data_IF_289764786676
#
_entry.id   IF_289764786676
#
_cell.length_a   1.000
_cell.length_b   1.000
_cell.length_c   1.000
_cell.angle_alpha   90.00
_cell.angle_beta   90.00
_cell.angle_gamma   90.00
#
_symmetry.space_group_name_H-M   'P 1'
#
loop_
_entity.id
_entity.type
_entity.pdbx_description
1 polymer ?
#
# COMPACT_ATOMS: atom_id res chain seq x y z
N UNK A 1 -39.28 10.95 47.85
CA UNK A 1 -37.77 10.21 48.37
C UNK A 1 -37.20 9.56 47.44
N UNK A 2 -37.74 8.43 47.17
CA UNK A 2 -36.95 7.86 46.28
C UNK A 2 -36.77 7.92 44.46
N UNK A 3 -37.58 8.45 44.23
CA UNK A 3 -37.79 8.63 43.25
C UNK A 3 -37.15 10.18 42.71
N UNK A 4 -36.69 10.94 43.35
CA UNK A 4 -36.03 12.08 43.59
C UNK A 4 -34.59 11.47 43.25
N UNK A 5 -34.21 10.56 44.70
CA UNK A 5 -32.45 10.34 44.24
C UNK A 5 -32.52 9.62 43.31
N UNK A 6 -33.12 8.57 42.70
CA UNK A 6 -32.95 8.18 41.18
C UNK A 6 -32.48 9.30 40.47
N UNK A 7 -33.49 10.41 40.07
CA UNK A 7 -33.36 11.41 39.53
C UNK A 7 -32.47 12.33 39.37
N UNK A 8 -31.83 12.31 40.49
CA UNK A 8 -30.30 13.13 41.19
C UNK A 8 -29.14 12.24 40.55
N UNK A 9 -29.56 10.80 40.41
CA UNK A 9 -27.90 9.74 40.04
C UNK A 9 -28.06 10.06 38.71
N UNK A 10 -29.23 9.95 37.84
CA UNK A 10 -29.59 9.74 36.31
C UNK A 10 -28.93 11.51 35.85
N UNK A 11 -28.86 12.46 36.44
CA UNK A 11 -29.09 13.56 36.10
C UNK A 11 -27.14 13.76 36.24
N UNK A 12 -26.73 13.28 37.39
CA UNK A 12 -25.10 12.82 37.70
C UNK A 12 -24.51 12.49 37.02
N UNK A 13 -24.80 11.42 36.44
CA UNK A 13 -24.68 10.35 35.01
C UNK A 13 -24.48 11.08 33.87
N UNK A 14 -25.56 11.91 33.50
CA UNK A 14 -25.73 12.84 32.29
C UNK A 14 -24.59 13.75 32.09
N UNK A 15 -24.68 14.70 33.15
CA UNK A 15 -23.26 15.26 33.33
C UNK A 15 -21.94 14.63 33.45
N UNK A 16 -21.83 13.28 33.80
CA UNK A 16 -20.69 12.99 33.62
C UNK A 16 -20.28 12.64 32.23
N UNK A 17 -21.03 12.11 31.68
CA UNK A 17 -20.91 11.75 30.12
C UNK A 17 -21.02 12.74 29.24
N UNK A 18 -21.63 13.76 29.48
CA UNK A 18 -21.43 15.12 28.98
C UNK A 18 -20.04 15.87 29.24
N UNK A 19 -19.61 15.67 30.02
CA UNK A 19 -18.11 16.48 30.74
C UNK A 19 -17.01 15.72 29.73
N UNK A 20 -17.25 14.24 29.57
CA UNK A 20 -16.51 13.31 28.86
C UNK A 20 -16.48 14.11 27.25
N UNK A 21 -17.82 14.23 26.72
CA UNK A 21 -18.12 14.52 25.26
C UNK A 21 -17.55 15.94 25.01
N UNK A 22 -17.77 16.93 26.01
CA UNK A 22 -17.37 18.42 25.73
C UNK A 22 -15.65 18.82 25.10
N UNK A 23 -14.89 18.14 25.36
CA UNK A 23 -13.68 18.20 25.01
C UNK A 23 -13.36 17.47 23.89
N UNK A 24 -14.47 16.57 22.78
CA UNK A 24 -14.56 16.19 21.79
C UNK A 24 -14.99 17.04 20.73
N UNK A 25 -16.22 17.86 21.24
CA UNK A 25 -16.85 18.38 20.44
C UNK A 25 -16.42 20.06 20.31
N UNK A 26 -15.19 20.41 21.12
CA UNK A 26 -14.13 21.46 20.94
C UNK A 26 -13.31 21.21 19.78
N UNK A 27 -13.00 19.82 19.56
CA UNK A 27 -11.80 19.53 18.85
C UNK A 27 -11.86 19.39 17.46
N UNK A 28 -13.87 18.77 17.37
CA UNK A 28 -14.08 19.05 15.96
C UNK A 28 -14.11 20.57 14.84
N UNK A 29 -13.75 21.50 15.94
CA UNK A 29 -14.26 22.77 15.26
C UNK A 29 -13.05 23.83 15.39
N UNK A 30 -11.67 22.56 15.20
CA UNK A 30 -10.54 23.74 14.60
C UNK A 30 -9.97 22.76 13.46
N UNK A 31 -9.84 23.68 12.60
CA UNK A 31 -9.37 22.49 11.56
C UNK A 31 -7.42 22.45 11.65
N UNK A 32 -7.21 22.70 12.25
CA UNK A 32 -5.63 22.75 12.61
C UNK A 32 -5.06 21.81 13.84
N UNK A 33 -5.52 20.81 14.40
CA UNK A 33 -5.24 19.51 15.22
C UNK A 33 -5.55 18.08 14.82
N UNK A 34 -6.11 17.94 13.20
CA UNK A 34 -6.20 16.75 12.82
C UNK A 34 -4.92 16.27 12.44
N UNK A 35 -5.18 14.95 13.19
CA UNK A 35 -3.10 14.72 12.51
C UNK A 35 -3.76 13.09 12.45
N UNK A 36 -2.87 12.50 11.29
CA UNK A 36 -3.10 11.16 11.55
C UNK A 36 -2.18 10.10 12.13
N UNK A 37 -2.91 9.39 13.00
CA UNK A 37 -2.42 8.56 14.09
C UNK A 37 -1.14 7.44 13.35
N UNK A 38 -0.83 6.84 14.00
CA UNK A 38 0.89 5.36 13.30
C UNK A 38 -0.27 4.53 12.58
N UNK A 39 0.84 4.28 11.51
CA UNK A 39 0.40 3.45 10.49
C UNK A 39 0.40 1.44 11.64
N UNK A 40 -0.52 1.03 11.46
CA UNK A 40 -0.76 -0.42 11.81
C UNK A 40 -1.01 -1.36 11.18
N UNK A 41 -0.34 -2.60 11.04
CA UNK A 41 -0.04 -3.58 9.73
C UNK A 41 -1.24 -4.47 9.99
N UNK A 42 -1.85 -4.81 8.81
CA UNK A 42 -2.86 -5.77 8.84
C UNK A 42 -2.64 -6.70 7.83
N UNK A 43 -2.89 -8.03 8.29
CA UNK A 43 -3.20 -9.07 7.94
C UNK A 43 -4.27 -9.20 6.91
N UNK A 44 -4.01 -8.96 6.02
CA UNK A 44 -5.40 -9.23 4.88
C UNK A 44 -5.36 -10.43 3.52
N UNK A 45 -6.22 -10.61 3.42
CA UNK A 45 -6.39 -12.00 2.28
C UNK A 45 -5.67 -11.33 0.89
N UNK A 46 -4.44 -11.81 0.34
CA UNK A 46 -4.17 -11.91 -1.14
C UNK A 46 -5.32 -11.52 -2.07
N UNK A 47 -5.29 -10.76 -2.82
CA UNK A 47 -6.14 -10.95 -3.80
C UNK A 47 -6.48 -12.22 -5.20
N UNK A 48 -4.92 -12.05 -5.32
CA UNK A 48 -4.44 -13.65 -6.27
C UNK A 48 -3.77 -14.25 -5.56
N UNK A 49 -3.45 -15.68 -5.78
CA UNK A 49 -2.46 -16.79 -5.00
C UNK A 49 -1.23 -16.88 -5.53
N UNK A 50 -1.03 -16.24 -7.00
CA UNK A 50 0.75 -16.31 -7.13
C UNK A 50 0.69 -14.86 -8.30
N UNK A 51 2.21 -15.24 -8.64
CA UNK A 51 2.71 -14.18 -9.99
C UNK A 51 2.85 -12.84 -9.46
N UNK A 52 2.74 -12.52 -8.10
CA UNK A 52 2.80 -11.16 -7.81
C UNK A 52 1.52 -10.51 -8.07
N UNK A 53 0.61 -11.12 -8.48
CA UNK A 53 -0.32 -10.15 -9.15
C UNK A 53 -1.36 -9.87 -7.91
N UNK A 54 -1.40 -9.88 -6.97
CA UNK A 54 -2.64 -9.91 -6.00
C UNK A 54 -1.97 -8.84 -5.20
N UNK A 55 -2.68 -7.81 -4.50
CA UNK A 55 -2.88 -6.65 -3.78
C UNK A 55 -3.46 -7.33 -2.20
N UNK A 56 -3.05 -6.96 -1.65
CA UNK A 56 -3.14 -6.55 -0.31
C UNK A 56 -3.71 -5.74 0.53
N UNK A 57 -4.27 -5.07 1.70
CA UNK A 57 -4.13 -4.07 2.65
C UNK A 57 -2.63 -4.35 3.50
N UNK A 58 -1.88 -4.13 3.35
CA UNK A 58 -0.41 -4.04 4.03
C UNK A 58 -0.68 -3.41 5.79
N UNK A 59 -1.72 -1.96 6.06
CA UNK A 59 -1.51 -1.35 6.42
C UNK A 59 -2.50 -0.68 6.57
N UNK A 60 -3.19 0.12 7.82
CA UNK A 60 -4.01 0.94 8.24
C UNK A 60 -3.95 1.73 8.93
N UNK A 61 -4.37 3.62 8.55
CA UNK A 61 -3.84 4.76 10.17
C UNK A 61 -5.64 5.46 10.34
N UNK A 62 -5.61 5.63 11.07
CA UNK A 62 -6.75 6.37 11.70
C UNK A 62 -6.70 8.07 11.76
N UNK A 63 -7.53 8.74 11.49
CA UNK A 63 -7.60 10.31 11.69
C UNK A 63 -7.87 10.84 13.07
N UNK A 64 -6.94 11.14 14.06
CA UNK A 64 -7.35 11.72 15.13
C UNK A 64 -7.15 13.03 15.53
N UNK A 65 -8.20 13.44 15.97
CA UNK A 65 -9.42 12.36 17.40
C UNK A 65 -10.41 12.51 16.19
N UNK A 66 -10.77 11.29 16.53
CA UNK A 66 -12.55 10.51 15.74
C UNK A 66 -13.32 11.56 15.84
N UNK A 67 -13.58 11.83 14.23
CA UNK A 67 -14.34 12.91 13.56
C UNK A 67 -13.84 13.96 12.70
N UNK A 68 -12.16 13.60 12.75
CA UNK A 68 -11.63 14.81 12.11
C UNK A 68 -10.90 14.24 10.59
N UNK A 69 -11.23 15.21 10.13
CA UNK A 69 -10.99 14.95 8.34
C UNK A 69 -9.28 14.76 7.69
N UNK A 70 -8.80 14.20 7.89
CA UNK A 70 -7.53 13.94 7.35
C UNK A 70 -7.23 13.88 6.12
N UNK A 71 -6.59 14.70 5.12
CA UNK A 71 -5.90 14.18 4.04
C UNK A 71 -4.78 13.71 3.74
N UNK A 72 -5.06 12.77 2.87
CA UNK A 72 -3.95 11.26 2.21
C UNK A 72 -4.66 10.47 2.48
N UNK A 73 -3.70 9.23 2.32
CA UNK A 73 -4.51 7.81 2.45
C UNK A 73 -4.68 7.33 3.85
N UNK A 74 -5.45 6.47 4.03
CA UNK A 74 -6.02 5.38 5.23
C UNK A 74 -5.59 4.56 5.17
N UNK A 75 -5.17 4.36 4.60
CA UNK A 75 -5.02 2.45 3.67
C UNK A 75 -3.20 2.27 2.84
N UNK A 76 -3.17 1.33 3.25
CA UNK A 76 -1.64 1.07 2.62
C UNK A 76 -1.86 -0.36 1.98
N UNK A 77 -1.86 -0.44 0.32
CA UNK A 77 -1.75 -1.43 -0.24
C UNK A 77 -0.07 -2.11 -0.23
N UNK A 78 0.00 -3.47 -0.38
CA UNK A 78 1.18 -4.26 -0.88
C UNK A 78 0.79 -5.22 -2.27
N UNK A 79 1.88 -6.10 -2.84
CA UNK A 79 1.79 -6.61 -3.35
C UNK A 79 1.75 -7.79 -3.05
N UNK A 80 1.32 -9.16 -3.53
CA UNK A 80 1.29 -10.34 -3.12
C UNK A 80 0.63 -11.29 -3.68
N UNK A 81 0.73 -12.38 -3.28
CA UNK A 81 0.88 -13.91 -4.12
C UNK A 81 2.11 -14.61 -4.75
N UNK A 82 2.95 -14.91 -3.58
CA UNK A 82 4.10 -15.00 -4.10
C UNK A 82 4.46 -16.55 -5.26
N UNK A 83 5.23 -16.49 -5.81
CA UNK A 83 5.36 -17.58 -6.62
C UNK A 83 4.64 -17.47 -8.28
N UNK A 84 4.95 -18.55 -8.75
CA UNK A 84 4.28 -18.23 -10.34
C UNK A 84 3.01 -18.99 -10.67
N UNK A 85 2.24 -17.88 -11.35
CA UNK A 85 1.42 -18.44 -12.23
C UNK A 85 1.75 -19.80 -13.18
N UNK A 86 0.51 -20.87 -13.05
CA UNK A 86 0.74 -21.87 -14.17
C UNK A 86 0.09 -20.97 -15.54
N UNK A 87 -0.03 -19.84 -15.65
CA UNK A 87 -0.09 -18.84 -17.13
C UNK A 87 1.16 -19.23 -17.86
N UNK A 88 0.93 -19.85 -18.70
CA UNK A 88 2.18 -19.94 -19.90
C UNK A 88 3.22 -18.73 -20.22
N UNK A 89 1.84 -17.45 -20.53
CA UNK A 89 2.28 -16.58 -21.59
C UNK A 89 3.12 -15.37 -20.42
N UNK A 90 2.33 -15.63 -19.35
CA UNK A 90 2.54 -14.22 -18.05
C UNK A 90 2.60 -14.89 -16.82
N UNK A 91 3.44 -15.56 -16.19
CA UNK A 91 3.69 -15.93 -15.46
C UNK A 91 3.37 -15.38 -14.01
N UNK A 92 3.72 -13.83 -14.27
CA UNK A 92 3.96 -13.02 -13.53
C UNK A 92 3.85 -11.80 -13.82
N UNK A 93 3.03 -10.48 -12.62
CA UNK A 93 2.37 -9.21 -12.91
C UNK A 93 3.01 -8.39 -12.77
N UNK A 94 2.88 -7.10 -13.44
CA UNK A 94 3.08 -6.00 -13.44
C UNK A 94 5.01 -6.11 -14.19
N UNK A 95 5.73 -5.02 -12.94
CA UNK A 95 7.30 -5.20 -13.09
C UNK A 95 7.92 -6.03 -12.96
N UNK A 96 6.66 -7.39 -13.07
CA UNK A 96 7.98 -9.01 -11.59
C UNK A 96 8.03 -9.61 -13.27
N UNK A 97 9.41 -10.25 -13.03
CA UNK A 97 9.77 -11.62 -13.76
C UNK A 97 9.56 -12.96 -13.27
N UNK A 98 10.07 -14.01 -14.13
CA UNK A 98 9.71 -15.22 -13.65
C UNK A 98 11.42 -15.15 -13.72
N UNK A 99 11.58 -15.95 -12.38
CA UNK A 99 13.03 -16.51 -11.95
C UNK A 99 13.30 -17.76 -11.10
N UNK A 100 14.31 -17.74 -10.80
CA UNK A 100 14.19 -18.97 -9.82
C UNK A 100 15.10 -18.32 -8.66
N UNK A 101 14.74 -18.61 -7.57
CA UNK A 101 15.29 -18.13 -6.11
C UNK A 101 15.49 -19.88 -5.68
N UNK A 102 16.34 -20.56 -5.45
CA UNK A 102 16.76 -21.38 -4.47
C UNK A 102 16.32 -21.90 -5.09
N UNK A 103 15.95 -22.47 -6.46
CA UNK A 103 15.38 -24.00 -7.00
C UNK A 103 14.21 -23.28 -7.22
N UNK A 104 13.21 -22.64 -6.55
CA UNK A 104 11.67 -22.43 -6.32
C UNK A 104 11.59 -21.78 -7.43
N UNK A 105 10.57 -21.48 -8.71
CA UNK A 105 10.24 -20.46 -9.41
C UNK A 105 9.24 -19.77 -8.83
N UNK A 106 9.99 -18.48 -8.74
CA UNK A 106 9.10 -16.95 -8.53
C UNK A 106 9.07 -15.88 -8.65
N UNK A 107 8.44 -14.64 -8.90
CA UNK A 107 8.73 -13.47 -9.69
C UNK A 107 9.24 -12.56 -8.64
N UNK A 108 9.78 -12.09 -9.51
CA UNK A 108 11.01 -11.43 -8.79
C UNK A 108 10.88 -9.71 -9.41
N UNK A 109 11.05 -8.78 -8.83
CA UNK A 109 10.99 -7.50 -9.56
C UNK A 109 12.24 -7.73 -10.70
N UNK A 110 11.63 -6.94 -11.90
CA UNK A 110 12.63 -7.33 -12.97
C UNK A 110 13.97 -6.63 -13.04
N UNK A 111 14.77 -5.74 -12.13
CA UNK A 111 15.76 -5.84 -12.04
C UNK A 111 16.33 -6.85 -11.15
N UNK A 112 16.06 -7.48 -11.07
CA UNK A 112 17.15 -8.48 -9.93
C UNK A 112 17.35 -9.66 -11.06
N UNK A 113 17.27 -9.90 -12.74
CA UNK A 113 17.69 -10.98 -12.65
C UNK A 113 19.31 -10.78 -14.01
N UNK A 114 19.69 -11.05 -13.30
CA UNK A 114 21.64 -10.30 -13.41
C UNK A 114 22.57 -11.93 -12.49
N UNK A 115 21.48 -12.52 -11.93
CA UNK A 115 22.09 -13.39 -10.92
C UNK A 115 21.42 -15.36 -11.35
N UNK A 116 22.80 -16.10 -12.45
CA UNK A 116 22.52 -16.93 -12.76
C UNK A 116 21.75 -17.36 -14.01
N UNK A 117 23.35 -17.57 -14.93
CA UNK A 117 22.97 -18.08 -16.36
C UNK A 117 24.51 -17.59 -16.82
N UNK A 118 25.51 -18.13 -15.62
CA UNK A 118 27.00 -18.53 -16.84
C UNK A 118 26.89 -20.04 -17.15
N UNK A 119 26.95 -20.78 -18.18
CA UNK A 119 27.54 -21.61 -18.98
C UNK A 119 29.18 -21.09 -18.67
N UNK A 120 30.16 -22.34 -18.19
CA UNK A 120 31.19 -22.14 -18.53
C UNK A 120 31.61 -22.02 -19.57
N UNK A 121 32.68 -21.38 -20.22
CA UNK A 121 33.05 -20.53 -21.54
C UNK A 121 34.57 -20.43 -20.68
N UNK A 122 35.57 -21.04 -20.74
CA UNK A 122 37.04 -20.69 -21.29
C UNK A 122 36.99 -20.18 -22.56
N UNK A 123 38.25 -19.00 -22.25
CA UNK A 123 38.71 -18.51 -23.16
C UNK A 123 39.50 -17.29 -22.52
N UNK A 124 40.87 -17.83 -22.19
CA UNK A 124 42.25 -16.38 -22.34
C UNK A 124 42.16 -15.26 -21.59
N UNK A 125 42.98 -15.29 -20.85
CA UNK A 125 43.63 -14.16 -20.43
C UNK A 125 44.06 -12.80 -21.14
N UNK A 126 43.41 -11.71 -21.23
CA UNK A 126 44.52 -10.58 -22.15
C UNK A 126 43.78 -9.32 -21.53
N UNK A 127 45.20 -8.85 -20.61
CA UNK A 127 45.51 -7.83 -20.04
C UNK A 127 44.99 -6.56 -20.69
N UNK A 128 44.15 -5.58 -20.08
CA UNK A 128 43.91 -4.45 -20.48
C UNK A 128 43.53 -3.25 -19.67
N UNK A 129 45.53 -2.42 -19.09
CA UNK A 129 44.69 -1.04 -18.54
C UNK A 129 43.93 -0.25 -18.86
N UNK A 130 43.04 -0.05 -17.60
CA UNK A 130 42.29 1.00 -17.81
C UNK A 130 42.19 1.34 -16.05
N UNK A 131 41.75 2.48 -15.44
CA UNK A 131 41.55 3.20 -13.70
C UNK A 131 40.54 1.94 -13.66
N UNK A 132 40.77 2.00 -12.10
CA UNK A 132 39.38 1.02 -11.45
C UNK A 132 39.25 2.76 -10.80
N UNK A 133 37.94 2.66 -11.18
CA UNK A 133 37.34 3.64 -10.13
C UNK A 133 36.54 2.12 -9.35
N UNK A 134 37.04 2.05 -8.29
CA UNK A 134 36.37 1.53 -7.09
C UNK A 134 35.14 0.68 -6.98
N UNK A 135 34.23 0.15 -7.78
CA UNK A 135 32.70 -0.04 -7.32
C UNK A 135 32.62 -1.07 -6.33
N UNK A 136 32.36 -0.84 -5.07
CA UNK A 136 32.42 -1.10 -3.92
C UNK A 136 31.33 -2.63 -4.67
N UNK A 137 31.90 -3.32 -3.96
CA UNK A 137 31.20 -4.55 -4.19
C UNK A 137 29.62 -4.49 -3.51
N UNK A 138 28.93 -4.32 -4.35
CA UNK A 138 27.28 -4.42 -4.03
C UNK A 138 26.29 -5.59 -3.55
N UNK A 139 27.17 -6.66 -3.00
CA UNK A 139 26.46 -7.78 -2.77
C UNK A 139 26.74 -8.34 -1.50
N UNK A 140 27.01 -7.03 -0.40
CA UNK A 140 26.85 -6.71 0.86
C UNK A 140 26.65 -5.65 1.69
N UNK A 141 25.81 -4.72 1.26
CA UNK A 141 25.03 -4.05 1.96
C UNK A 141 22.94 -3.79 1.95
N UNK A 142 22.85 -4.32 3.32
CA UNK A 142 21.41 -3.83 3.56
C UNK A 142 21.44 -2.80 3.36
N UNK A 143 20.05 -1.97 2.49
CA UNK A 143 19.73 -0.90 2.31
C UNK A 143 18.69 -0.45 3.74
N UNK A 144 18.55 1.06 3.46
CA UNK A 144 17.27 1.78 4.18
C UNK A 144 16.75 2.43 3.06
N UNK A 145 14.86 1.99 3.65
CA UNK A 145 14.28 3.11 2.37
C UNK A 145 14.26 4.57 3.11
N UNK A 146 14.44 5.32 1.76
CA UNK A 146 14.08 7.17 2.19
C UNK A 146 13.04 6.86 2.32
N UNK A 147 12.25 8.02 2.74
CA UNK A 147 10.56 8.46 2.98
C UNK A 147 10.59 8.43 1.18
N UNK A 148 8.91 8.05 1.06
CA UNK A 148 8.35 7.98 0.25
C UNK A 148 7.75 9.58 -0.37
N UNK A 149 8.05 10.22 -1.75
CA UNK A 149 7.89 11.13 -1.89
C UNK A 149 7.11 10.75 -3.11
N UNK A 150 5.83 12.02 -3.52
CA UNK A 150 4.99 11.82 -4.75
C UNK A 150 5.31 11.60 -5.88
N UNK A 151 4.57 10.76 -6.71
CA UNK A 151 5.18 10.00 -8.04
C UNK A 151 4.30 11.57 -9.03
N UNK A 152 5.15 11.70 -9.88
CA UNK A 152 4.89 12.71 -10.70
C UNK A 152 4.03 12.35 -12.24
N UNK A 153 3.90 10.96 -12.39
CA UNK A 153 3.13 10.28 -13.04
C UNK A 153 2.70 9.76 -12.47
N UNK A 154 0.90 9.70 -12.30
CA UNK A 154 -0.48 8.62 -11.68
C UNK A 154 -1.14 8.66 -12.87
N UNK A 155 -0.88 7.40 -13.99
CA UNK A 155 -1.69 6.67 -14.54
C UNK A 155 -2.97 5.79 -14.03
N UNK A 156 -4.34 5.93 -14.25
CA UNK A 156 -4.67 4.57 -13.34
C UNK A 156 -5.08 3.35 -14.33
N UNK A 157 -4.46 1.99 -13.66
CA UNK A 157 -4.17 1.17 -14.86
C UNK A 157 -5.70 0.53 -15.41
N UNK A 158 -6.70 1.17 -14.10
CA UNK A 158 -8.49 0.64 -14.46
C UNK A 158 -9.00 1.98 -14.91
N UNK A 159 -10.32 2.20 -15.51
CA UNK A 159 -11.18 2.86 -15.54
C UNK A 159 -12.06 2.81 -14.89
N UNK A 160 -12.65 1.66 -14.41
CA UNK A 160 -14.04 2.37 -13.27
C UNK A 160 -13.65 1.03 -12.31
N UNK A 161 -14.99 1.17 -11.31
CA UNK A 161 -15.01 0.11 -10.43
C UNK A 161 -14.14 -0.07 -8.99
N UNK A 162 -13.23 1.26 -8.86
CA UNK A 162 -12.16 0.98 -8.32
C UNK A 162 -11.39 -0.01 -8.13
N UNK A 163 -11.17 -0.55 -9.46
CA UNK A 163 -10.73 -1.77 -9.87
C UNK A 163 -9.37 -1.69 -10.39
N UNK A 164 -8.99 -0.08 -10.63
CA UNK A 164 -7.51 0.61 -11.20
C UNK A 164 -6.78 0.65 -9.91
N UNK A 165 -5.29 0.71 -10.32
CA UNK A 165 -4.26 0.96 -8.98
C UNK A 165 -3.44 1.92 -10.12
N UNK A 166 -2.68 3.27 -9.10
CA UNK A 166 -1.74 4.27 -9.55
C UNK A 166 -0.89 4.20 -8.65
N UNK A 167 0.56 4.39 -9.26
CA UNK A 167 1.65 4.95 -8.18
C UNK A 167 1.30 6.22 -7.77
N UNK A 168 1.66 6.41 -6.58
CA UNK A 168 1.11 7.54 -5.79
C UNK A 168 2.26 8.40 -5.11
N UNK A 169 3.17 7.50 -4.89
CA UNK A 169 4.36 7.84 -4.44
C UNK A 169 5.76 6.52 -4.73
N UNK A 170 6.99 7.72 -4.48
CA UNK A 170 8.43 6.72 -4.56
C UNK A 170 9.10 6.80 -3.55
N UNK A 171 9.78 5.53 -3.69
CA UNK A 171 11.29 5.85 -2.64
C UNK A 171 12.51 5.43 -3.43
N UNK A 172 13.28 5.56 -2.70
CA UNK A 172 14.99 4.72 -3.21
C UNK A 172 15.43 4.15 -2.05
N UNK A 173 16.21 3.41 -2.36
CA UNK A 173 17.23 2.19 -1.36
C UNK A 173 18.39 3.63 -1.11
N UNK A 174 18.62 3.77 0.47
CA UNK A 174 19.49 4.55 0.37
C UNK A 174 20.99 3.47 1.36
N UNK A 175 22.00 2.93 1.05
CA UNK A 175 22.91 3.87 0.09
C UNK A 175 22.75 3.32 -1.29
N UNK A 176 22.68 4.03 -2.48
CA UNK A 176 22.31 3.54 -3.69
C UNK A 176 23.32 2.15 -4.30
N UNK A 177 22.45 0.85 -4.38
CA UNK A 177 23.40 -0.07 -5.00
C UNK A 177 23.50 -0.89 -3.86
N UNK A 178 22.35 -0.82 -2.48
CA UNK A 178 21.91 -1.82 -1.31
C UNK A 178 20.74 -2.24 -1.64
N UNK A 179 20.64 -3.49 -1.30
CA UNK A 179 19.25 -3.96 -1.40
C UNK A 179 18.61 -3.87 -0.08
N UNK A 180 17.17 -3.23 -0.78
CA UNK A 180 16.35 -2.91 0.36
C UNK A 180 15.01 -4.03 0.80
N UNK A 181 14.54 -4.36 1.61
CA UNK A 181 13.07 -5.37 1.51
C UNK A 181 12.31 -4.78 1.24
N UNK A 182 11.53 -5.32 0.47
CA UNK A 182 9.89 -4.28 0.67
C UNK A 182 9.65 -3.45 -1.26
N UNK A 183 8.29 -3.39 -1.63
CA UNK A 183 8.56 -2.16 -2.29
C UNK A 183 9.05 -0.59 -2.54
N UNK A 184 9.45 -0.78 -3.49
CA UNK A 184 9.75 1.13 -3.66
C UNK A 184 8.48 2.03 -4.13
N UNK A 185 7.30 1.25 -4.27
CA UNK A 185 6.29 2.09 -4.99
C UNK A 185 5.38 1.94 -3.62
N UNK A 186 4.37 3.27 -3.85
CA UNK A 186 3.21 3.17 -2.84
C UNK A 186 1.86 3.19 -3.86
N UNK A 187 1.01 2.45 -3.99
CA UNK A 187 -0.43 2.59 -4.58
C UNK A 187 -1.52 2.59 -3.86
N UNK A 188 -2.37 3.59 -5.00
CA UNK A 188 -3.50 3.60 -4.42
C UNK A 188 -4.41 2.86 -5.53
N UNK A 189 -5.74 2.53 -5.11
CA UNK A 189 -6.64 2.28 -6.16
C UNK A 189 -7.58 3.43 -6.74
N UNK A 190 -7.89 3.54 -7.85
CA UNK A 190 -8.15 4.54 -8.66
C UNK A 190 -9.40 4.12 -9.63
N UNK A 191 -10.24 4.86 -10.61
CA UNK A 191 -10.95 4.32 -11.36
C UNK A 191 -12.69 4.36 -10.59
N UNK A 192 -12.92 5.79 -10.00
CA UNK A 192 -14.12 5.80 -8.60
C UNK A 192 -15.27 5.63 -9.63
N UNK A 193 -15.59 5.65 -11.16
CA UNK A 193 -16.75 5.42 -11.74
C UNK A 193 -17.29 3.94 -11.72
N UNK A 194 -18.24 3.49 -11.56
CA UNK A 194 -18.91 2.65 -11.25
C UNK A 194 -18.85 1.52 -12.61
N UNK A 195 -18.46 0.20 -12.52
CA UNK A 195 -18.56 -0.52 -14.01
C UNK A 195 -19.67 -0.86 -13.69
N UNK A 196 -20.50 -0.07 -14.66
CA UNK A 196 -22.33 -0.59 -14.91
C UNK A 196 -22.54 -2.06 -15.52
N UNK A 197 -21.35 -2.37 -16.20
CA UNK A 197 -21.36 -4.01 -17.05
C UNK A 197 -20.71 -5.19 -16.02
N UNK A 198 -20.64 -4.94 -14.94
CA UNK A 198 -20.08 -5.54 -13.77
C UNK A 198 -21.37 -6.17 -12.93
N UNK A 199 -21.90 -7.13 -12.35
CA UNK A 199 -22.91 -7.55 -11.59
C UNK A 199 -22.88 -6.67 -10.75
N UNK A 200 -21.44 -6.31 -9.53
CA UNK A 200 -21.23 -5.89 -8.40
C UNK A 200 -21.18 -4.50 -8.46
N UNK A 201 -21.13 -3.46 -9.94
CA UNK A 201 -20.63 -2.13 -10.18
C UNK A 201 -19.57 -1.81 -9.51
N UNK A 202 -19.05 -2.40 -8.56
CA UNK A 202 -17.13 -1.92 -8.07
C UNK A 202 -16.84 -3.52 -7.51
N UNK A 203 -15.30 -3.05 -7.29
CA UNK A 203 -14.40 -4.12 -7.21
C UNK A 203 -14.90 -4.61 -6.13
N UNK A 204 -14.34 -6.15 -5.40
CA UNK A 204 -14.32 -6.00 -4.02
C UNK A 204 -13.40 -5.37 -3.25
N UNK A 205 -14.43 -4.89 -1.83
CA UNK A 205 -13.98 -4.15 -0.83
C UNK A 205 -14.22 -2.22 -1.38
N UNK A 206 -15.37 -2.05 -2.19
CA UNK A 206 -16.30 -0.81 -2.19
C UNK A 206 -16.92 -0.93 -2.57
N UNK A 207 -18.06 0.28 -2.52
CA UNK A 207 -19.70 0.03 -2.03
C UNK A 207 -19.81 1.12 -3.28
N UNK A 208 -20.88 1.01 -4.26
CA UNK A 208 -21.89 2.02 -4.67
C UNK A 208 -21.75 3.31 -3.35
N UNK A 209 -21.41 4.44 -3.49
CA UNK A 209 -22.08 5.67 -2.53
C UNK A 209 -22.50 6.86 -3.80
N UNK A 210 -23.94 7.71 -3.21
CA UNK A 210 -24.03 8.96 -3.86
C UNK A 210 -23.46 10.00 -3.19
N UNK A 211 -22.69 10.23 -4.11
CA UNK A 211 -22.02 11.73 -3.38
C UNK A 211 -22.14 12.78 -4.88
N UNK A 212 -22.74 14.28 -4.10
CA UNK A 212 -23.30 15.12 -5.23
C UNK A 212 -23.98 14.73 -6.22
N UNK A 213 -25.08 13.39 -5.95
CA UNK A 213 -26.03 12.96 -6.83
C UNK A 213 -25.34 12.33 -7.85
N UNK A 214 -23.38 11.98 -7.46
CA UNK A 214 -23.51 11.24 -9.30
C UNK A 214 -23.00 9.64 -7.90
N UNK A 215 -23.05 8.54 -8.93
CA UNK A 215 -22.64 7.36 -8.04
C UNK A 215 -21.51 7.03 -8.30
N UNK A 216 -20.87 6.73 -6.99
CA UNK A 216 -19.16 6.19 -6.95
C UNK A 216 -18.86 5.14 -6.04
N UNK A 217 -17.89 4.18 -6.77
CA UNK A 217 -17.33 3.27 -5.77
C UNK A 217 -17.07 4.20 -4.77
N UNK A 218 -16.74 3.48 -3.60
CA UNK A 218 -16.39 4.23 -2.23
C UNK A 218 -15.68 2.74 -1.59
N UNK A 219 -14.17 2.89 -0.56
CA UNK A 219 -13.46 1.73 -0.25
C UNK A 219 -14.67 1.63 1.18
N UNK A 220 -15.12 0.37 1.28
CA UNK A 220 -15.82 -0.35 2.35
C UNK A 220 -14.89 -0.35 3.44
N UNK A 221 -15.18 0.92 4.87
CA UNK A 221 -14.16 1.20 5.83
C UNK A 221 -14.24 0.35 6.85
#
# INVERSE_FOLDING_TARGET
KFIEAKRETETKELLKRKAHLTPVLAALNSPSSCKWGAWVDVDSECSEKCGMCGVKIGARRSCEPIGCTCSGPSVRYEDCGEGICARQDKPCCGAYTNSTVSGVPTCIDAVADVIEKRPARRSHETISTTPRKSHLSTSTCRGIWSPFSPSSISSCDGSCGLCGHRVVAERRCIPEGCQCDGSNKLHERCGEKPCWALQNSCCPGASIVLVDGKRICKEDN
#
